data_IF_349983732498
#
_entry.id   IF_349983732498
#
_cell.length_a   1.000
_cell.length_b   1.000
_cell.length_c   1.000
_cell.angle_alpha   90.00
_cell.angle_beta   90.00
_cell.angle_gamma   90.00
#
_symmetry.space_group_name_H-M   'P 1'
#
loop_
_entity.id
_entity.type
_entity.pdbx_description
1 polymer ?
#
# COMPACT_ATOMS: atom_id res chain seq x y z
N UNK A 1 -23.19 2.46 18.87
CA UNK A 1 -22.01 1.64 18.64
C UNK A 1 -21.05 1.50 17.24
N UNK A 2 -20.14 1.86 17.16
CA UNK A 2 -19.14 1.94 16.38
C UNK A 2 -18.82 0.69 15.86
N UNK A 3 -18.71 0.92 14.61
CA UNK A 3 -18.15 -0.58 13.74
C UNK A 3 -16.38 -0.88 14.19
N UNK A 4 -16.28 -1.75 13.98
CA UNK A 4 -14.50 -2.46 14.67
C UNK A 4 -14.02 -1.50 13.36
N UNK A 5 -12.94 -1.11 13.70
CA UNK A 5 -11.66 -0.84 13.00
C UNK A 5 -11.13 -2.33 12.19
N UNK A 6 -11.30 -2.00 10.71
CA UNK A 6 -10.86 -3.09 9.82
C UNK A 6 -9.51 -3.21 9.76
N UNK A 7 -8.81 -1.94 10.45
CA UNK A 7 -7.51 -2.03 10.22
C UNK A 7 -6.62 -2.06 11.60
N UNK A 8 -7.14 -2.52 12.75
CA UNK A 8 -6.92 -3.15 13.94
C UNK A 8 -6.74 -4.26 14.40
N UNK A 9 -7.27 -5.06 13.38
CA UNK A 9 -7.39 -6.75 13.01
C UNK A 9 -6.28 -6.98 12.51
N UNK A 10 -6.68 -8.42 12.35
CA UNK A 10 -5.28 -9.16 11.36
C UNK A 10 -5.70 -8.76 9.85
N UNK A 11 -4.47 -8.15 9.03
CA UNK A 11 -4.84 -8.48 7.63
C UNK A 11 -5.29 -9.48 6.93
N UNK A 12 -6.21 -8.91 6.19
CA UNK A 12 -7.08 -9.54 5.09
C UNK A 12 -5.96 -10.42 3.71
N UNK A 13 -5.10 -9.25 3.72
CA UNK A 13 -4.39 -9.37 2.83
C UNK A 13 -2.46 -10.44 3.06
N UNK A 14 -1.72 -10.51 2.17
CA UNK A 14 -0.35 -11.10 2.78
C UNK A 14 0.41 -10.06 3.73
N UNK A 15 0.91 -9.70 4.53
CA UNK A 15 2.13 -9.00 5.58
C UNK A 15 3.04 -9.15 4.84
N UNK A 16 3.63 -8.24 3.94
CA UNK A 16 4.85 -7.80 3.51
C UNK A 16 5.90 -7.57 4.31
N UNK A 17 5.92 -6.92 5.02
CA UNK A 17 7.09 -6.71 6.28
C UNK A 17 5.99 -5.92 7.78
N UNK A 18 6.91 -6.19 8.26
CA UNK A 18 6.68 -5.31 9.95
C UNK A 18 7.64 -4.89 10.70
N UNK A 19 7.20 -3.71 11.50
CA UNK A 19 8.36 -2.74 12.53
C UNK A 19 7.54 -3.15 13.75
N UNK A 20 8.34 -2.11 14.71
CA UNK A 20 7.41 -1.98 16.05
C UNK A 20 6.11 -1.76 16.30
N UNK A 21 6.01 -0.78 15.09
CA UNK A 21 5.09 0.35 15.35
C UNK A 21 4.02 0.29 13.78
N UNK A 22 4.69 -0.73 12.98
CA UNK A 22 3.92 -0.35 11.52
C UNK A 22 3.89 -1.66 10.56
N UNK A 23 2.93 -2.50 10.03
CA UNK A 23 2.43 -3.58 9.68
C UNK A 23 2.71 -2.98 7.77
N UNK A 24 3.00 -3.46 6.56
CA UNK A 24 2.86 -3.22 5.39
C UNK A 24 2.04 -4.07 4.93
N UNK A 25 0.75 -4.11 4.10
CA UNK A 25 -0.01 -4.95 3.47
C UNK A 25 -0.33 -4.56 2.10
N UNK A 26 -0.40 -5.69 1.27
CA UNK A 26 -0.90 -5.75 0.02
C UNK A 26 -2.15 -5.83 -0.09
N UNK A 27 -2.25 -4.36 -1.24
CA UNK A 27 -3.86 -3.92 -1.43
C UNK A 27 -4.13 -4.92 -2.37
N UNK A 28 -5.81 -5.67 -1.86
CA UNK A 28 -6.54 -6.57 -2.90
C UNK A 28 -6.64 -5.96 -4.11
N UNK A 29 -7.06 -4.06 -4.14
CA UNK A 29 -6.95 -3.91 -5.15
C UNK A 29 -6.05 -3.46 -5.82
N UNK A 30 -5.79 -4.26 -6.77
CA UNK A 30 -4.48 -4.06 -7.33
C UNK A 30 -4.47 -3.21 -8.87
N UNK A 31 -5.06 -2.13 -8.58
CA UNK A 31 -5.44 -1.29 -10.30
C UNK A 31 -4.12 -0.53 -10.62
N UNK A 32 -3.38 -0.06 -9.64
CA UNK A 32 -1.93 0.01 -10.06
C UNK A 32 -0.77 -0.99 -9.27
N UNK A 33 -0.31 -1.69 -10.37
CA UNK A 33 0.64 -2.79 -9.45
C UNK A 33 1.63 -2.32 -8.37
N UNK A 34 1.48 -3.41 -7.59
CA UNK A 34 2.28 -3.21 -5.94
C UNK A 34 1.59 -2.06 -4.99
N UNK A 35 0.40 -1.51 -5.41
CA UNK A 35 0.12 -0.69 -4.31
C UNK A 35 -0.68 -1.33 -3.18
N UNK A 36 0.20 -0.35 -2.40
CA UNK A 36 0.29 -1.26 -0.81
C UNK A 36 -0.03 -0.51 0.22
N UNK A 37 -0.24 -0.51 1.63
CA UNK A 37 -0.32 0.25 2.69
C UNK A 37 0.59 -0.21 3.86
N UNK A 38 1.11 0.93 4.11
CA UNK A 38 1.32 0.99 5.93
C UNK A 38 0.70 1.42 7.01
N UNK A 39 0.44 0.12 7.70
CA UNK A 39 -0.61 0.68 8.28
C UNK A 39 -0.07 0.69 10.18
N UNK A 40 -0.30 1.71 10.65
CA UNK A 40 -0.47 2.14 12.35
C UNK A 40 -0.81 0.87 13.17
N UNK A 41 -0.02 -0.03 13.66
CA UNK A 41 -0.35 -0.91 15.07
C UNK A 41 -1.29 -0.63 15.63
N UNK A 42 -1.01 0.33 16.37
CA UNK A 42 -1.87 1.03 17.30
C UNK A 42 -3.10 1.90 16.68
N UNK A 43 -3.90 1.92 17.45
CA UNK A 43 -5.71 2.79 17.03
C UNK A 43 -5.01 4.53 17.41
N UNK A 44 -5.03 5.07 15.71
CA UNK A 44 -5.12 6.40 15.98
C UNK A 44 -5.67 7.16 14.62
N UNK A 45 -6.21 7.78 15.04
CA UNK A 45 -6.83 8.35 13.73
C UNK A 45 -6.10 9.94 13.75
N UNK A 46 -5.50 10.52 13.93
CA UNK A 46 -5.05 11.69 13.82
C UNK A 46 -3.29 11.33 13.19
N UNK A 47 -3.46 11.72 11.68
CA UNK A 47 -1.60 11.76 11.65
C UNK A 47 -0.73 12.66 12.46
N UNK A 48 -1.51 13.73 13.15
CA UNK A 48 -0.65 15.01 13.91
C UNK A 48 -0.47 14.47 15.28
N UNK A 49 -0.86 13.31 15.25
CA UNK A 49 -0.33 12.87 16.98
C UNK A 49 0.28 11.43 16.68
N UNK A 50 1.15 11.07 15.93
CA UNK A 50 1.86 10.22 15.72
C UNK A 50 3.24 10.36 16.80
N UNK A 51 3.99 9.66 17.10
CA UNK A 51 4.91 10.04 17.74
C UNK A 51 6.33 9.97 17.41
N UNK A 52 7.16 10.98 17.54
CA UNK A 52 8.26 11.10 17.11
C UNK A 52 9.18 9.33 16.34
N UNK A 53 9.44 8.69 17.42
CA UNK A 53 9.18 7.31 17.17
C UNK A 53 8.54 6.29 16.13
N UNK A 54 7.32 6.71 15.97
CA UNK A 54 6.33 6.27 14.82
C UNK A 54 6.79 7.16 13.20
N UNK A 55 7.78 8.04 13.58
CA UNK A 55 7.92 8.59 12.52
C UNK A 55 9.15 8.48 11.86
N UNK A 56 10.12 8.14 12.37
CA UNK A 56 11.08 7.40 12.45
C UNK A 56 10.97 5.85 12.15
N UNK A 57 10.01 5.38 12.44
CA UNK A 57 9.93 3.79 12.24
C UNK A 57 9.29 3.72 10.80
N UNK A 58 8.37 4.33 10.48
CA UNK A 58 7.91 5.08 9.13
C UNK A 58 8.73 5.65 8.25
N UNK A 59 9.94 6.24 8.04
CA UNK A 59 10.98 6.59 7.68
C UNK A 59 11.57 5.53 7.42
N UNK A 60 11.77 4.32 7.97
CA UNK A 60 12.85 3.29 7.93
C UNK A 60 11.85 1.98 6.74
N UNK A 61 10.54 2.24 7.40
CA UNK A 61 9.85 1.46 6.36
C UNK A 61 9.64 1.62 5.02
N UNK A 62 9.26 2.83 4.55
CA UNK A 62 9.18 3.53 3.38
C UNK A 62 10.35 3.08 2.73
N UNK A 63 11.97 4.04 3.04
CA UNK A 63 12.56 3.21 2.69
C UNK A 63 12.68 1.77 2.01
N UNK A 64 12.73 0.94 2.92
CA UNK A 64 12.56 -0.62 2.88
C UNK A 64 11.35 -0.90 1.89
N UNK A 65 9.89 -0.38 1.88
CA UNK A 65 9.07 -0.59 1.12
C UNK A 65 9.27 -0.48 -0.24
N UNK A 66 10.07 1.06 -0.48
CA UNK A 66 10.10 1.43 -1.90
C UNK A 66 11.30 0.50 -2.76
N UNK A 67 12.37 0.37 -1.70
CA UNK A 67 13.43 -0.30 -2.41
C UNK A 67 13.01 -2.24 -2.92
N UNK A 68 12.34 -2.22 -2.27
CA UNK A 68 11.74 -3.61 -2.36
C UNK A 68 10.51 -3.68 -4.09
N UNK A 69 10.21 -2.62 -3.79
CA UNK A 69 8.72 -2.45 -4.99
C UNK A 69 9.74 -1.96 -6.44
N UNK A 70 10.75 -1.27 -6.09
CA UNK A 70 11.55 -0.83 -7.39
C UNK A 70 12.57 -2.07 -7.79
N UNK A 71 12.73 -3.20 -7.28
CA UNK A 71 13.53 -4.29 -7.72
C UNK A 71 12.75 -5.10 -7.79
N UNK A 72 11.37 -5.16 -7.46
CA UNK A 72 9.99 -6.37 -7.96
C UNK A 72 9.86 -5.29 -9.64
N UNK A 73 8.90 -4.70 -9.95
CA UNK A 73 8.28 -4.07 -10.52
C UNK A 73 8.89 -2.43 -11.31
N UNK A 74 10.05 -2.34 -10.93
CA UNK A 74 10.73 -0.85 -11.59
C UNK A 74 9.17 0.58 -11.85
N UNK A 75 8.81 0.85 -10.86
CA UNK A 75 7.90 2.04 -10.66
C UNK A 75 8.77 3.22 -11.27
N UNK A 76 7.96 3.84 -12.46
CA UNK A 76 8.51 5.48 -12.71
C UNK A 76 8.93 6.38 -11.43
N UNK A 77 7.64 6.31 -10.55
CA UNK A 77 7.08 7.16 -9.38
C UNK A 77 6.27 6.35 -8.40
N UNK A 78 6.63 7.29 -7.39
CA UNK A 78 5.57 7.18 -6.57
C UNK A 78 5.00 8.34 -5.30
N UNK A 79 3.41 7.55 -5.65
CA UNK A 79 2.79 8.81 -4.75
C UNK A 79 2.46 8.32 -3.42
N UNK A 80 2.22 9.04 -2.36
CA UNK A 80 2.73 8.84 -0.88
C UNK A 80 0.63 9.44 -0.53
N UNK A 81 -0.46 9.04 0.18
CA UNK A 81 -0.86 9.66 0.91
C UNK A 81 -1.76 9.02 1.89
N UNK A 82 -1.99 9.82 2.89
CA UNK A 82 -3.08 9.48 4.14
C UNK A 82 -3.98 10.47 3.95
N UNK A 83 -5.16 9.33 3.20
CA UNK A 83 -6.75 10.20 3.07
C UNK A 83 -7.28 9.92 4.07
N UNK A 84 -7.57 8.47 4.70
CA UNK A 84 -8.71 8.04 5.63
C UNK A 84 -9.90 8.52 5.72
N UNK A 85 -10.16 8.50 4.53
CA UNK A 85 -11.74 8.90 4.25
C UNK A 85 -12.69 7.72 4.44
N UNK A 86 -12.41 6.68 4.54
CA UNK A 86 -13.32 5.31 4.96
C UNK A 86 -12.75 5.07 6.08
N UNK A 87 -11.55 4.70 6.20
CA UNK A 87 -10.58 4.09 7.53
C UNK A 87 -10.10 5.08 8.03
N UNK A 88 -10.47 5.51 9.46
CA UNK A 88 -10.21 6.59 10.40
C UNK A 88 -9.44 5.53 11.42
N UNK A 89 -8.11 5.43 10.83
CA UNK A 89 -7.13 4.79 11.34
C UNK A 89 -5.64 5.10 10.68
N UNK A 90 -4.80 5.65 11.07
CA UNK A 90 -3.72 6.00 10.58
C UNK A 90 -3.02 5.14 9.42
N UNK A 91 -3.19 5.08 7.84
CA UNK A 91 -2.05 4.13 7.32
C UNK A 91 -2.20 5.10 6.03
N UNK A 92 -0.83 4.62 5.80
CA UNK A 92 0.13 5.43 4.65
C UNK A 92 -0.16 4.58 3.02
N UNK A 93 -0.97 5.10 2.14
CA UNK A 93 -1.26 4.35 0.36
C UNK A 93 0.32 5.12 0.08
N UNK A 94 1.13 3.95 -0.22
CA UNK A 94 2.21 3.87 -0.99
C UNK A 94 1.73 3.10 -2.95
N UNK A 95 1.95 4.29 -3.55
CA UNK A 95 1.09 3.48 -4.88
C UNK A 95 2.04 4.09 -5.98
N UNK A 96 2.34 2.29 -6.07
CA UNK A 96 3.67 2.80 -7.35
C UNK A 96 2.95 3.60 -8.83
N UNK A 97 3.72 4.28 -9.76
CA UNK A 97 2.96 4.95 -10.77
C UNK A 97 4.16 4.53 -12.18
N UNK A 98 3.57 4.26 -13.07
CA UNK A 98 4.01 3.21 -14.54
C UNK A 98 3.79 4.24 -15.39
N UNK A 99 5.00 4.40 -16.56
CA UNK A 99 5.18 5.05 -17.86
C UNK A 99 5.13 3.83 -18.92
N UNK A 100 4.53 2.63 -18.48
CA UNK A 100 4.71 1.32 -19.38
C UNK A 100 3.68 0.38 -18.58
N UNK A 101 3.37 -0.42 -19.73
CA UNK A 101 2.87 -1.83 -19.33
C UNK A 101 3.81 -2.52 -18.29
N UNK A 102 3.21 -3.44 -17.47
CA UNK A 102 3.33 -4.43 -16.43
C UNK A 102 3.26 -5.89 -16.63
N UNK A 103 3.98 -6.87 -17.16
CA UNK A 103 3.14 -8.27 -17.00
C UNK A 103 3.64 -8.91 -16.10
N UNK A 104 2.91 -9.30 -14.96
CA UNK A 104 3.45 -10.20 -14.01
C UNK A 104 2.17 -11.13 -13.84
N UNK A 105 2.74 -12.38 -13.20
CA UNK A 105 2.11 -13.76 -13.32
C UNK A 105 0.84 -13.72 -14.20
N UNK A 106 1.23 -13.79 -15.85
CA UNK A 106 0.10 -13.71 -16.93
C UNK A 106 -1.07 -12.51 -16.77
N UNK A 107 -0.83 -11.35 -16.01
CA UNK A 107 -1.70 -10.19 -15.50
C UNK A 107 -1.10 -9.27 -16.04
N UNK A 108 -1.88 -8.45 -17.18
CA UNK A 108 -1.07 -6.89 -17.44
C UNK A 108 -1.63 -5.81 -16.56
N UNK A 109 -0.47 -5.44 -16.30
CA UNK A 109 -1.34 -4.05 -15.22
C UNK A 109 -0.88 -2.70 -16.23
N UNK A 110 -1.48 -1.50 -16.03
CA UNK A 110 -1.26 -0.64 -17.21
C UNK A 110 -1.66 0.74 -15.81
N UNK A 111 -1.27 1.73 -16.13
CA UNK A 111 -1.37 2.87 -15.18
C UNK A 111 -1.76 3.95 -16.29
N UNK A 112 -3.20 4.47 -16.95
CA UNK A 112 -3.27 5.33 -17.85
C UNK A 112 -3.07 6.62 -17.82
N UNK A 113 -2.97 6.90 -16.38
CA UNK A 113 -3.33 8.34 -15.69
C UNK A 113 -1.69 9.10 -15.83
N UNK A 114 -0.99 8.00 -15.82
CA UNK A 114 0.80 8.79 -15.45
C UNK A 114 0.66 9.94 -16.86
N UNK A 115 1.43 10.85 -16.37
CA UNK A 115 2.44 11.43 -15.44
C UNK A 115 1.03 12.06 -14.35
N UNK A 116 -0.23 11.98 -14.94
CA UNK A 116 -0.94 12.68 -13.97
C UNK A 116 -1.56 12.03 -12.47
N UNK A 117 -2.19 12.73 -11.76
CA UNK A 117 -2.69 11.88 -10.59
C UNK A 117 -3.78 10.78 -10.92
N UNK A 118 -3.46 10.08 -10.48
CA UNK A 118 -3.99 8.38 -10.10
C UNK A 118 -5.82 8.31 -9.95
N UNK A 119 -6.80 7.81 -10.43
CA UNK A 119 -7.96 7.88 -10.39
C UNK A 119 -8.71 7.93 -9.03
N UNK A 120 -9.50 8.69 -8.81
CA UNK A 120 -9.96 8.12 -6.92
C UNK A 120 -11.62 8.75 -7.15
N UNK A 121 -12.79 7.82 -6.76
CA UNK A 121 -12.44 6.65 -7.46
C UNK A 121 -11.71 6.07 -8.15
N UNK A 122 -10.58 4.72 -8.45
CA UNK A 122 -10.33 4.49 -9.47
C UNK A 122 -11.12 3.25 -10.14
N UNK A 123 -10.29 2.74 -11.67
CA UNK A 123 -10.73 1.56 -11.55
C UNK A 123 -10.09 0.68 -10.56
N UNK A 124 -11.08 -0.17 -10.06
CA UNK A 124 -11.10 -1.76 -9.26
C UNK A 124 -10.64 -2.31 -9.83
N UNK A 125 -9.68 -3.34 -9.29
CA UNK A 125 -8.97 -4.09 -9.83
C UNK A 125 -8.79 -5.46 -8.65
N UNK A 126 -9.57 -5.58 -8.23
CA UNK A 126 -9.71 -6.70 -7.61
C UNK A 126 -8.85 -7.88 -8.06
N UNK A 127 -7.84 -8.49 -7.45
CA UNK A 127 -7.23 -9.93 -8.08
C UNK A 127 -7.65 -11.05 -7.21
N UNK A 128 -7.15 -11.94 -7.38
CA UNK A 128 -7.42 -13.13 -6.56
C UNK A 128 -6.46 -13.32 -5.44
N UNK A 129 -6.39 -14.28 -3.95
CA UNK A 129 -5.55 -14.65 -3.20
C UNK A 129 -4.33 -15.21 -3.86
N UNK A 130 -4.18 -15.87 -4.93
CA UNK A 130 -3.25 -16.57 -5.40
C UNK A 130 -2.36 -15.84 -6.10
N UNK A 131 -3.20 -14.70 -6.65
CA UNK A 131 -2.38 -13.28 -7.14
C UNK A 131 -1.52 -12.59 -6.22
N UNK A 132 -2.25 -12.45 -5.29
CA UNK A 132 -1.80 -11.50 -4.20
C UNK A 132 -0.54 -12.22 -3.44
N UNK A 133 -0.81 -13.11 -3.62
CA UNK A 133 0.28 -14.01 -2.77
C UNK A 133 1.67 -14.69 -3.76
N UNK A 134 1.40 -14.49 -5.46
CA UNK A 134 2.66 -14.34 -6.29
C UNK A 134 3.20 -13.17 -6.50
N UNK A 135 2.19 -12.01 -5.92
CA UNK A 135 2.97 -10.66 -6.03
C UNK A 135 3.60 -10.66 -4.58
N UNK A 136 3.03 -10.69 -3.43
CA UNK A 136 3.56 -10.71 -2.40
C UNK A 136 5.32 -11.15 -1.99
N UNK A 137 5.75 -12.56 -3.18
CA UNK A 137 6.71 -13.52 -3.13
C UNK A 137 7.67 -12.68 -4.22
N UNK A 138 7.45 -11.71 -4.92
CA UNK A 138 8.38 -10.59 -5.75
C UNK A 138 8.60 -9.92 -4.76
N UNK A 139 8.20 -9.33 -3.39
CA UNK A 139 8.61 -8.13 -2.54
C UNK A 139 9.39 -8.77 -1.17
#
# INVERSE_FOLDING_TARGET
MTSPCSLCGSSLTPVLDETAFWQVWLNVNQNLLGKLVIVLKRHEEQVAKLTVAEWLALHTQMQRTTEQLRRAFAPDHFNYAFLQNQDRHVHLHVIPRYAALREVSGIVFDDPDYPDHYAVPGRERRVSAAVLAALAELL
#
